data_IF_757980074861
#
_entry.id   IF_757980074861
#
_cell.length_a   1.000
_cell.length_b   1.000
_cell.length_c   1.000
_cell.angle_alpha   90.00
_cell.angle_beta   90.00
_cell.angle_gamma   90.00
#
_symmetry.space_group_name_H-M   'P 1'
#
loop_
_entity.id
_entity.type
_entity.pdbx_description
1 polymer ?
#
# COMPACT_ATOMS: atom_id res chain seq x y z
N UNK A 1 10.28 -30.03 -2.32
CA UNK A 1 10.83 -28.81 -3.51
C UNK A 1 10.91 -27.59 -3.52
N UNK A 2 11.67 -26.91 -3.53
CA UNK A 2 12.17 -25.71 -3.16
C UNK A 2 11.56 -24.48 -3.93
N UNK A 3 10.64 -24.47 -2.69
CA UNK A 3 9.99 -22.98 -3.12
C UNK A 3 10.91 -21.99 -2.50
N UNK A 4 11.60 -21.80 -1.49
CA UNK A 4 12.83 -20.55 -1.46
C UNK A 4 13.55 -20.18 -2.67
N UNK A 5 13.33 -21.19 -3.80
CA UNK A 5 14.71 -20.52 -4.92
C UNK A 5 13.62 -19.76 -5.95
N UNK A 6 12.67 -19.38 -5.22
CA UNK A 6 11.58 -18.98 -6.55
C UNK A 6 11.05 -17.80 -6.35
N UNK A 7 11.64 -17.11 -5.25
CA UNK A 7 11.31 -15.73 -4.49
C UNK A 7 12.72 -15.09 -4.46
N UNK A 8 12.53 -13.51 -4.91
CA UNK A 8 13.27 -12.55 -5.28
C UNK A 8 14.47 -12.73 -3.92
N UNK A 9 15.78 -12.67 -3.73
CA UNK A 9 16.70 -12.60 -3.18
C UNK A 9 16.33 -11.88 -2.06
N UNK A 10 16.63 -10.40 -2.33
CA UNK A 10 16.47 -8.90 -1.36
C UNK A 10 15.64 -7.52 -2.36
N UNK A 11 14.50 -7.87 -2.47
CA UNK A 11 13.29 -7.08 -2.71
C UNK A 11 13.26 -6.44 -2.36
N UNK A 12 12.74 -4.43 -3.26
CA UNK A 12 12.21 -3.64 -2.51
C UNK A 12 11.41 -3.45 -2.86
N UNK A 13 10.17 -3.00 -1.01
CA UNK A 13 8.89 -2.80 -1.17
C UNK A 13 9.16 -1.50 -0.73
N UNK A 14 7.92 -0.49 -1.41
CA UNK A 14 7.55 0.83 -1.50
C UNK A 14 6.12 0.23 -0.69
N UNK A 15 6.87 1.61 0.66
CA UNK A 15 5.23 1.76 1.49
C UNK A 15 5.31 2.98 1.69
N UNK A 16 3.92 3.62 1.91
CA UNK A 16 3.55 4.25 1.89
C UNK A 16 1.53 4.89 1.94
N UNK A 17 1.58 5.25 2.39
CA UNK A 17 -0.07 5.42 2.28
C UNK A 17 -0.52 5.92 0.48
N UNK A 18 -1.78 5.41 0.27
CA UNK A 18 -2.59 6.12 -1.10
C UNK A 18 -2.41 7.85 -0.57
N UNK A 19 -2.07 8.29 -2.48
CA UNK A 19 -1.75 9.79 -2.58
C UNK A 19 -0.41 9.99 -1.64
N UNK A 20 0.52 9.19 -0.92
CA UNK A 20 1.85 9.67 -0.60
C UNK A 20 3.10 10.36 -1.51
N UNK A 21 2.73 9.63 -2.93
CA UNK A 21 3.80 9.93 -4.00
C UNK A 21 4.92 8.50 -4.30
N UNK A 22 3.76 7.19 -3.74
CA UNK A 22 4.31 5.79 -3.86
C UNK A 22 4.80 5.60 -5.45
N UNK A 23 3.72 5.97 -6.10
CA UNK A 23 3.91 5.86 -7.37
C UNK A 23 4.92 6.45 -8.23
N UNK A 24 4.60 7.58 -8.01
CA UNK A 24 6.49 8.61 -8.04
C UNK A 24 7.57 7.59 -7.95
N UNK A 25 7.96 7.46 -6.41
CA UNK A 25 9.23 6.55 -6.35
C UNK A 25 9.29 4.93 -6.99
N UNK A 26 7.62 4.58 -7.22
CA UNK A 26 7.67 3.57 -8.48
C UNK A 26 8.26 3.33 -9.59
N UNK A 27 7.87 4.73 -10.24
CA UNK A 27 8.30 4.97 -11.49
C UNK A 27 9.81 5.62 -11.71
N UNK A 28 10.18 5.84 -10.59
CA UNK A 28 11.27 6.18 -10.87
C UNK A 28 12.77 4.62 -10.02
N UNK A 29 11.60 3.79 -9.47
CA UNK A 29 12.57 2.78 -9.81
C UNK A 29 12.70 1.69 -10.83
N UNK A 30 11.64 2.22 -11.73
CA UNK A 30 11.87 1.24 -13.01
C UNK A 30 12.85 2.40 -13.83
N UNK A 31 12.85 3.24 -13.40
CA UNK A 31 13.76 4.42 -14.43
C UNK A 31 15.06 4.04 -14.06
N UNK A 32 15.62 3.70 -12.89
CA UNK A 32 16.46 3.10 -12.16
C UNK A 32 17.25 1.32 -12.70
N UNK A 33 16.34 0.48 -13.09
CA UNK A 33 16.43 -0.38 -13.34
C UNK A 33 16.23 -1.38 -12.57
N UNK A 34 15.20 -1.13 -11.50
CA UNK A 34 14.27 -2.19 -11.36
C UNK A 34 13.28 -2.57 -11.73
N UNK A 35 13.19 -4.31 -11.29
CA UNK A 35 12.62 -5.38 -12.41
C UNK A 35 10.79 -5.27 -11.34
N UNK A 36 9.83 -4.43 -11.56
CA UNK A 36 8.48 -4.72 -10.82
C UNK A 36 7.59 -5.34 -11.43
N UNK A 37 7.70 -6.52 -12.54
CA UNK A 37 7.06 -7.97 -12.99
C UNK A 37 6.78 -7.74 -14.64
N UNK A 38 6.41 -8.77 -15.37
CA UNK A 38 6.08 -8.80 -16.56
C UNK A 38 4.85 -7.72 -16.92
N UNK A 39 5.08 -7.47 -18.17
CA UNK A 39 4.18 -6.39 -18.81
C UNK A 39 2.70 -6.81 -19.00
N UNK A 40 2.12 -8.00 -18.43
CA UNK A 40 0.84 -8.09 -18.22
C UNK A 40 0.42 -8.09 -16.66
N UNK A 41 1.18 -7.76 -15.74
CA UNK A 41 1.00 -7.74 -14.56
C UNK A 41 1.65 -6.30 -14.06
N UNK A 42 1.94 -5.57 -14.72
CA UNK A 42 2.08 -4.11 -14.16
C UNK A 42 1.28 -3.37 -15.10
N UNK A 43 0.79 -2.36 -14.21
CA UNK A 43 -0.32 -1.63 -13.89
C UNK A 43 -0.15 -0.32 -14.53
N UNK A 44 -0.63 0.51 -14.81
CA UNK A 44 -0.57 2.02 -15.15
C UNK A 44 0.01 2.90 -13.88
N UNK A 45 -0.24 2.31 -13.02
CA UNK A 45 0.15 2.86 -11.83
C UNK A 45 1.18 1.68 -11.03
N UNK A 46 1.88 1.35 -12.09
CA UNK A 46 3.17 0.71 -11.47
C UNK A 46 3.24 -0.49 -10.38
N UNK A 47 2.01 -0.76 -10.37
CA UNK A 47 1.58 -1.87 -9.19
C UNK A 47 1.60 -3.21 -10.10
N UNK A 48 2.12 -4.39 -9.37
CA UNK A 48 1.89 -5.16 -9.50
C UNK A 48 0.30 -6.29 -9.75
N UNK A 49 -0.52 -6.42 -10.65
CA UNK A 49 -1.42 -6.52 -10.45
C UNK A 49 -2.15 -8.02 -10.12
N UNK A 50 -1.14 -8.75 -9.61
CA UNK A 50 -1.57 -9.88 -8.26
C UNK A 50 -1.10 -9.18 -6.95
N UNK A 51 0.03 -8.84 -6.69
CA UNK A 51 -0.13 -8.01 -5.78
C UNK A 51 -1.18 -7.31 -4.76
N UNK A 52 -1.87 -6.73 -6.15
CA UNK A 52 -2.94 -5.53 -5.47
C UNK A 52 -3.70 -6.43 -5.68
N UNK A 53 -3.99 -7.36 -5.96
CA UNK A 53 -5.34 -8.71 -5.81
C UNK A 53 -5.19 -9.13 -4.32
N UNK A 54 -3.79 -10.00 -4.07
CA UNK A 54 -3.73 -10.70 -3.18
C UNK A 54 -4.06 -9.60 -1.57
N UNK A 55 -3.28 -8.14 -2.05
CA UNK A 55 -3.43 -7.29 -0.86
C UNK A 55 -5.04 -7.01 -0.62
N UNK A 56 -5.52 -6.77 -1.58
CA UNK A 56 -7.43 -6.56 -1.55
C UNK A 56 -7.94 -7.40 -0.90
N UNK A 57 -7.88 -8.91 -1.13
CA UNK A 57 -8.08 -10.01 -0.84
C UNK A 57 -7.90 -10.33 0.95
N UNK A 58 -6.71 -10.19 1.34
CA UNK A 58 -6.48 -10.14 2.41
C UNK A 58 -7.03 -8.73 3.41
N UNK A 59 -7.42 -7.91 2.93
CA UNK A 59 -7.93 -6.95 3.95
C UNK A 59 -9.36 -6.95 3.95
N UNK A 60 -9.98 -7.77 2.84
CA UNK A 60 -11.61 -7.94 2.69
C UNK A 60 -11.97 -9.13 3.68
N UNK A 61 -10.83 -10.45 3.32
CA UNK A 61 -11.39 -11.44 4.03
C UNK A 61 -10.91 -11.18 5.88
N UNK A 62 -10.47 -9.84 6.32
CA UNK A 62 -10.00 -9.49 7.28
C UNK A 62 -11.22 -8.53 8.03
N UNK A 63 -12.50 -8.28 6.85
CA UNK A 63 -13.80 -7.15 7.35
C UNK A 63 -12.93 -6.13 7.23
N UNK A 64 -11.79 -5.58 5.96
CA UNK A 64 -11.66 -4.22 5.77
C UNK A 64 -11.86 -3.79 4.25
N UNK A 65 -11.35 -2.57 4.30
CA UNK A 65 -11.15 -2.16 2.64
C UNK A 65 -10.08 -1.34 2.93
N UNK A 66 -9.47 -0.63 1.40
CA UNK A 66 -8.31 0.08 1.98
C UNK A 66 -8.64 1.10 1.90
N UNK A 67 -10.20 2.00 2.37
CA UNK A 67 -10.41 2.75 2.95
C UNK A 67 -10.75 3.05 3.82
N UNK A 68 -10.36 1.97 4.70
CA UNK A 68 -11.01 1.32 5.93
C UNK A 68 -10.23 0.23 6.30
N UNK A 69 -9.50 0.13 6.86
CA UNK A 69 -8.44 -1.19 6.81
C UNK A 69 -8.89 -1.59 8.00
N UNK A 70 -8.93 -2.97 7.99
CA UNK A 70 -8.89 -3.97 9.07
C UNK A 70 -7.85 -3.83 10.53
N UNK A 71 -8.61 -3.80 12.02
CA UNK A 71 -7.40 -4.23 12.86
C UNK A 71 -7.06 -5.48 12.82
N UNK A 72 -5.95 -5.75 12.28
CA UNK A 72 -5.19 -6.80 12.12
C UNK A 72 -4.54 -7.48 13.67
N UNK A 73 -5.22 -8.49 14.27
CA UNK A 73 -4.53 -9.36 15.60
C UNK A 73 -3.73 -9.92 15.13
N UNK A 74 -2.72 -10.13 16.48
CA UNK A 74 -1.77 -11.30 16.04
C UNK A 74 -2.08 -12.31 15.39
N UNK A 75 -1.25 -12.94 14.73
CA UNK A 75 -1.13 -14.44 13.84
C UNK A 75 -2.05 -14.66 12.60
N UNK A 76 -2.59 -13.36 11.99
CA UNK A 76 -3.64 -13.04 11.18
C UNK A 76 -2.62 -13.49 9.93
N UNK A 77 -1.66 -13.59 9.77
CA UNK A 77 -1.16 -13.99 8.77
C UNK A 77 -1.27 -15.51 8.46
N UNK A 78 -1.58 -16.46 9.45
CA UNK A 78 -1.58 -17.56 9.38
C UNK A 78 -2.81 -18.02 9.48
N UNK A 79 -4.32 -17.16 8.99
CA UNK A 79 -5.69 -17.20 9.08
C UNK A 79 -6.12 -17.84 8.00
N UNK A 80 -7.53 -18.82 7.63
CA UNK A 80 -7.94 -19.16 6.54
C UNK A 80 -7.84 -18.41 5.47
N UNK A 81 -8.51 -16.92 5.83
CA UNK A 81 -8.66 -15.69 4.89
C UNK A 81 -6.86 -15.43 4.47
N UNK A 82 -6.46 -15.79 4.76
CA UNK A 82 -4.58 -15.45 4.25
C UNK A 82 -4.32 -16.21 3.41
N UNK A 83 -4.50 -18.09 4.17
CA UNK A 83 -4.48 -18.88 3.32
C UNK A 83 -4.65 -18.76 1.61
N UNK A 84 -5.71 -18.61 1.75
CA UNK A 84 -6.98 -18.79 0.21
C UNK A 84 -5.89 -17.61 -0.59
N UNK A 85 -4.77 -16.77 -0.36
CA UNK A 85 -4.55 -15.79 -1.48
C UNK A 85 -2.86 -16.64 -1.91
N UNK A 86 -2.29 -17.61 -0.91
CA UNK A 86 -1.05 -17.78 -0.81
C UNK A 86 -0.52 -18.50 -2.49
N UNK A 87 -0.98 -18.97 -3.04
CA UNK A 87 -0.87 -19.72 -4.26
C UNK A 87 -0.54 -18.56 -5.00
N UNK A 88 -1.52 -17.43 -5.25
CA UNK A 88 -1.83 -16.34 -6.49
C UNK A 88 -0.75 -15.70 -5.61
N UNK A 89 -0.03 -15.38 -4.39
CA UNK A 89 0.87 -14.02 -3.93
C UNK A 89 2.40 -15.02 -4.39
N UNK A 90 2.50 -16.43 -4.01
CA UNK A 90 3.71 -17.57 -4.79
C UNK A 90 3.70 -17.00 -6.29
N UNK A 91 2.69 -16.91 -6.89
CA UNK A 91 2.83 -16.62 -8.59
C UNK A 91 3.20 -15.16 -8.42
N UNK A 92 2.61 -14.35 -7.98
CA UNK A 92 3.53 -12.53 -8.01
C UNK A 92 5.43 -13.00 -7.83
N UNK A 93 5.13 -13.62 -6.77
CA UNK A 93 6.80 -13.13 -5.84
C UNK A 93 7.76 -13.79 -7.60
N UNK A 94 7.28 -15.03 -7.77
CA UNK A 94 8.27 -15.66 -9.22
C UNK A 94 8.08 -14.76 -10.08
N UNK A 95 7.32 -14.10 -10.53
CA UNK A 95 7.15 -13.22 -11.51
C UNK A 95 8.37 -11.72 -11.38
N UNK A 96 8.28 -11.41 -9.89
CA UNK A 96 9.08 -10.83 -9.51
C UNK A 96 10.26 -10.97 -9.79
N UNK A 97 10.84 -12.21 -9.55
CA UNK A 97 12.08 -12.53 -9.04
C UNK A 97 12.72 -12.80 -10.15
N UNK A 98 11.76 -12.87 -11.53
CA UNK A 98 12.29 -13.21 -13.32
C UNK A 98 13.12 -12.57 -13.48
N UNK A 99 13.61 -11.02 -13.40
CA UNK A 99 14.72 -10.34 -13.68
C UNK A 99 15.28 -9.22 -13.14
N UNK A 100 16.56 -9.27 -12.46
CA UNK A 100 17.61 -8.15 -11.88
C UNK A 100 16.87 -7.64 -10.02
N UNK A 101 17.09 -6.47 -9.94
CA UNK A 101 16.81 -6.53 -8.91
C UNK A 101 15.14 -6.50 -8.68
N UNK A 102 14.01 -6.94 -7.83
CA UNK A 102 13.11 -6.85 -7.50
C UNK A 102 12.33 -5.89 -6.94
N UNK A 103 11.18 -5.14 -7.66
CA UNK A 103 10.62 -4.12 -6.87
C UNK A 103 9.25 -4.43 -6.66
N UNK A 104 8.31 -4.03 -5.89
CA UNK A 104 6.76 -3.76 -6.00
C UNK A 104 6.35 -2.39 -5.08
N UNK A 105 5.46 -2.29 -5.48
CA UNK A 105 4.51 -1.39 -4.86
C UNK A 105 2.95 -1.31 -4.82
N UNK A 106 2.48 -1.11 -3.13
CA UNK A 106 0.86 -1.27 -3.03
C UNK A 106 1.11 -0.69 -2.20
N UNK A 107 0.20 0.29 -1.72
CA UNK A 107 0.27 0.96 -0.62
C UNK A 107 -0.52 0.19 0.64
N UNK A 108 -1.26 -0.90 0.45
CA UNK A 108 -2.03 -1.57 0.98
C UNK A 108 -0.90 -2.20 1.58
N UNK A 109 0.61 -2.44 1.55
CA UNK A 109 1.77 -3.31 1.79
C UNK A 109 1.94 -2.50 3.14
N UNK A 110 1.29 -1.14 3.91
CA UNK A 110 1.38 -1.04 4.85
C UNK A 110 0.77 -1.85 5.82
N UNK A 111 0.31 -2.98 5.42
CA UNK A 111 -1.18 -3.57 6.52
C UNK A 111 -0.29 -5.08 6.36
N UNK A 112 -0.07 -5.57 4.77
CA UNK A 112 0.17 -6.78 4.83
C UNK A 112 1.49 -7.22 4.05
N UNK A 113 2.59 -6.35 4.72
CA UNK A 113 3.74 -6.77 4.26
C UNK A 113 4.58 -8.23 5.24
N UNK A 114 3.68 -8.13 6.72
CA UNK A 114 4.03 -9.28 7.54
C UNK A 114 3.73 -10.92 6.44
N UNK A 115 2.38 -10.75 5.96
CA UNK A 115 2.44 -11.87 5.18
C UNK A 115 3.42 -11.91 3.86
N UNK A 116 3.79 -11.05 3.42
CA UNK A 116 4.69 -11.18 2.36
C UNK A 116 6.13 -11.38 2.90
N UNK A 117 6.14 -10.97 3.81
CA UNK A 117 7.89 -11.83 4.75
C UNK A 117 7.45 -12.85 4.54
N UNK A 118 6.71 -12.98 5.34
CA UNK A 118 6.31 -14.69 5.48
C UNK A 118 6.47 -15.99 4.42
N UNK A 119 6.79 -15.36 3.07
CA UNK A 119 6.65 -15.77 1.64
C UNK A 119 8.19 -16.11 1.33
N UNK A 120 8.85 -14.83 1.51
CA UNK A 120 9.76 -14.25 1.34
C UNK A 120 11.02 -15.71 2.05
N UNK A 121 12.38 -15.56 1.10
CA UNK A 121 13.61 -16.68 1.76
C UNK A 121 14.18 -15.49 2.52
N UNK A 122 13.83 -14.31 2.67
CA UNK A 122 14.49 -13.01 3.82
C UNK A 122 13.82 -12.14 3.75
N UNK A 123 14.13 -10.69 4.54
CA UNK A 123 13.56 -9.53 4.71
C UNK A 123 14.34 -8.38 3.20
N UNK A 124 12.88 -8.10 3.06
CA UNK A 124 12.89 -7.20 2.10
C UNK A 124 13.88 -5.58 2.60
N UNK A 125 14.23 -5.47 1.45
CA UNK A 125 14.89 -3.51 1.87
C UNK A 125 13.44 -2.71 1.66
N UNK A 126 12.81 -1.57 2.55
CA UNK A 126 11.50 -0.96 2.83
C UNK A 126 12.37 0.78 1.97
N UNK A 127 11.44 1.37 1.12
CA UNK A 127 11.14 2.65 0.99
C UNK A 127 9.96 2.83 1.48
N UNK A 128 10.53 4.06 2.34
CA UNK A 128 9.13 4.52 3.18
C UNK A 128 8.66 5.78 2.59
N UNK A 129 7.48 6.10 1.64
CA UNK A 129 7.66 7.44 1.03
C UNK A 129 6.08 8.30 2.28
N UNK A 130 6.46 9.33 2.45
CA UNK A 130 5.12 10.20 3.37
C UNK A 130 5.15 11.01 2.33
N UNK A 131 3.92 11.60 2.85
CA UNK A 131 3.60 13.43 2.89
C UNK A 131 2.80 13.81 4.18
N UNK A 132 2.73 15.27 3.94
CA UNK A 132 1.59 15.96 4.61
C UNK A 132 0.60 15.53 4.96
N UNK A 133 -0.39 15.58 5.98
CA UNK A 133 -1.54 14.87 5.63
C UNK A 133 -2.71 15.50 5.23
N UNK A 134 -2.39 16.86 5.26
CA UNK A 134 -3.68 17.63 4.26
C UNK A 134 -3.55 17.35 2.84
N UNK A 135 -2.32 17.19 2.85
CA UNK A 135 -2.33 17.19 0.69
C UNK A 135 -2.59 16.07 0.89
N UNK A 136 -2.45 15.25 1.26
CA UNK A 136 -3.15 13.51 1.24
C UNK A 136 -4.56 13.67 1.05
N UNK A 137 -5.30 14.82 2.45
CA UNK A 137 -6.68 14.51 2.42
C UNK A 137 -6.97 15.34 1.24
N UNK A 138 -6.57 16.62 0.72
CA UNK A 138 -7.10 17.41 -0.14
C UNK A 138 -6.99 16.61 -1.51
N UNK A 139 -6.20 15.83 -1.72
CA UNK A 139 -5.79 14.43 -3.29
C UNK A 139 -6.85 13.52 -2.75
N UNK A 140 -7.17 12.98 -1.84
CA UNK A 140 -8.23 12.03 -1.34
C UNK A 140 -9.91 12.31 -1.73
N UNK A 141 -10.55 13.96 -1.24
CA UNK A 141 -11.09 14.83 -1.23
C UNK A 141 -11.52 14.36 -2.92
N UNK A 142 -10.36 15.49 -3.58
CA UNK A 142 -10.40 15.71 -5.19
C UNK A 142 -10.95 14.20 -5.97
N UNK A 143 -10.18 12.81 -5.27
CA UNK A 143 -10.35 11.67 -5.95
C UNK A 143 -11.52 11.04 -5.90
N UNK A 144 -11.87 10.66 -4.63
CA UNK A 144 -12.93 9.52 -3.59
C UNK A 144 -13.93 10.41 -3.11
N UNK A 145 -14.07 11.54 -3.18
CA UNK A 145 -15.36 12.83 -2.25
C UNK A 145 -14.98 12.33 -1.04
N UNK A 146 -13.52 11.77 -0.40
CA UNK A 146 -14.10 11.70 0.89
C UNK A 146 -13.32 13.10 2.02
N UNK A 147 -14.04 13.60 3.23
CA UNK A 147 -14.10 14.39 3.77
C UNK A 147 -13.16 13.94 4.71
N UNK A 148 -12.33 15.15 4.88
CA UNK A 148 -11.02 15.67 5.57
C UNK A 148 -10.58 14.84 6.89
N UNK A 149 -11.73 14.88 8.04
CA UNK A 149 -11.59 14.09 8.85
C UNK A 149 -10.94 12.37 8.68
N UNK A 150 -11.97 12.12 8.06
CA UNK A 150 -11.89 10.62 7.67
C UNK A 150 -10.49 9.95 6.79
N UNK A 151 -9.61 11.62 5.79
CA UNK A 151 -8.73 11.27 5.07
C UNK A 151 -7.43 11.27 6.18
N UNK A 152 -7.88 12.48 7.03
CA UNK A 152 -6.65 12.10 8.53
C UNK A 152 -6.44 11.17 8.74
N UNK A 153 -7.98 10.60 9.22
CA UNK A 153 -7.63 9.30 10.24
C UNK A 153 -6.92 8.03 9.15
N UNK A 154 -7.84 7.96 7.74
CA UNK A 154 -7.23 6.98 7.03
C UNK A 154 -5.62 7.21 6.83
N UNK A 155 -5.16 8.59 6.79
CA UNK A 155 -3.67 8.93 6.87
C UNK A 155 -2.56 8.21 8.18
N UNK A 156 -3.48 8.47 9.56
CA UNK A 156 -2.78 8.20 10.58
C UNK A 156 -3.24 6.53 10.75
N UNK A 157 -3.88 5.63 10.21
CA UNK A 157 -3.94 4.51 10.11
C UNK A 157 -2.82 3.44 9.35
N UNK A 158 -2.46 4.22 8.23
CA UNK A 158 -2.13 3.67 7.04
C UNK A 158 -0.24 4.14 7.37
N UNK A 159 0.21 5.16 8.10
CA UNK A 159 1.20 5.69 8.48
C UNK A 159 1.73 4.91 9.66
N UNK A 160 0.59 4.70 10.82
CA UNK A 160 1.45 3.80 11.84
C UNK A 160 1.81 2.11 11.20
N UNK A 161 0.78 1.75 10.34
CA UNK A 161 0.56 0.58 10.31
C UNK A 161 1.86 0.16 9.38
N UNK A 162 2.38 1.19 8.53
CA UNK A 162 3.82 0.81 8.02
C UNK A 162 4.72 1.14 8.57
N UNK A 163 4.83 1.96 9.59
CA UNK A 163 6.19 2.15 10.51
C UNK A 163 6.14 0.48 11.31
N UNK A 164 5.05 0.19 11.58
CA UNK A 164 5.02 -1.10 12.19
C UNK A 164 5.50 -2.21 11.51
N UNK A 165 5.04 -2.22 10.47
CA UNK A 165 5.29 -2.91 9.48
C UNK A 165 6.74 -3.11 8.89
N UNK A 166 7.53 -1.91 9.10
CA UNK A 166 8.82 -1.69 8.14
C UNK A 166 9.71 -2.41 9.74
N UNK A 167 9.47 -2.42 11.20
CA UNK A 167 10.48 -2.47 11.44
C UNK A 167 11.22 -4.54 11.76
N UNK A 168 12.70 -3.46 11.70
CA UNK A 168 13.89 -4.85 11.78
C UNK A 168 14.03 -4.71 10.46
N UNK A 169 14.04 -3.84 9.87
CA UNK A 169 13.82 -4.05 7.74
C UNK A 169 15.03 -3.01 8.06
N UNK A 170 15.80 -3.14 6.89
CA UNK A 170 16.57 -1.89 6.11
C UNK A 170 15.90 -0.80 5.46
N UNK A 171 15.58 0.56 5.64
CA UNK A 171 15.03 1.50 5.10
C UNK A 171 15.35 2.27 5.00
N UNK A 172 14.92 3.06 3.68
CA UNK A 172 15.01 4.11 3.11
C UNK A 172 13.72 5.24 3.15
N UNK A 173 14.43 6.62 3.88
CA UNK A 173 12.92 7.13 4.10
C UNK A 173 12.82 8.75 3.13
N UNK A 174 11.66 8.78 2.26
CA UNK A 174 11.15 9.94 1.48
C UNK A 174 10.12 10.62 1.92
N UNK A 175 10.66 11.86 1.70
CA UNK A 175 9.44 12.95 2.10
C UNK A 175 9.52 13.26 0.50
N UNK A 176 7.67 13.23 0.23
CA UNK A 176 7.32 13.60 -1.41
C UNK A 176 7.86 15.00 -1.64
N UNK A 177 7.69 15.75 -0.53
CA UNK A 177 8.25 17.20 -0.72
C UNK A 177 9.38 17.12 -1.00
N UNK A 178 10.42 16.20 -0.83
CA UNK A 178 12.17 16.83 -1.00
C UNK A 178 11.97 15.95 -2.78
N UNK A 179 11.31 14.71 -2.46
CA UNK A 179 11.49 14.25 -4.48
C UNK A 179 10.66 15.56 -5.47
N UNK A 180 9.48 16.31 -5.06
CA UNK A 180 9.25 16.97 -6.06
C UNK A 180 9.81 18.34 -5.79
N UNK A 181 10.94 18.87 -4.97
CA UNK A 181 11.59 20.07 -5.04
C UNK A 181 13.18 19.55 -5.43
N UNK A 182 13.39 18.65 -5.29
CA UNK A 182 15.10 18.20 -5.91
C UNK A 182 14.80 16.36 -6.00
N UNK A 183 13.98 16.20 -7.23
CA UNK A 183 14.19 14.66 -7.55
C UNK A 183 15.64 14.09 -8.03
N UNK A 184 16.42 14.47 -8.25
CA UNK A 184 17.96 13.99 -8.53
C UNK A 184 18.36 13.78 -7.41
N UNK A 185 18.82 14.95 -6.37
CA UNK A 185 19.62 14.69 -5.25
C UNK A 185 18.73 13.55 -4.48
N UNK A 186 17.60 13.67 -4.72
CA UNK A 186 16.77 12.69 -3.64
C UNK A 186 16.57 11.08 -4.21
N UNK A 187 16.50 11.01 -5.23
CA UNK A 187 17.14 9.44 -5.57
C UNK A 187 18.36 9.05 -5.60
N UNK A 188 19.32 10.22 -5.71
CA UNK A 188 20.81 9.69 -5.43
C UNK A 188 20.98 9.30 -4.15
N UNK A 189 20.28 10.10 -2.61
CA UNK A 189 20.47 9.22 -1.68
C UNK A 189 19.62 7.91 -1.89
N UNK A 190 18.64 7.59 -2.06
CA UNK A 190 17.88 6.47 -2.00
C UNK A 190 18.67 5.83 -2.78
N UNK A 191 19.52 5.77 -3.77
CA UNK A 191 20.34 4.74 -4.88
C UNK A 191 21.57 4.41 -4.01
N UNK A 192 21.99 5.42 -3.07
CA UNK A 192 23.19 4.83 -2.42
C UNK A 192 22.45 3.89 -1.23
N UNK A 193 21.73 4.20 -0.43
CA UNK A 193 20.99 3.29 0.65
C UNK A 193 20.76 2.23 0.21
N UNK A 194 20.26 2.14 -1.03
CA UNK A 194 19.51 0.86 -1.76
C UNK A 194 21.21 -0.20 -1.60
N UNK A 195 22.17 0.19 -2.36
CA UNK A 195 23.52 0.01 -2.33
C UNK A 195 23.89 -0.41 -0.96
N UNK A 196 23.70 0.40 0.02
CA UNK A 196 24.81 0.02 1.54
C UNK A 196 23.64 -1.20 2.29
N UNK A 197 22.67 -1.03 1.59
CA UNK A 197 21.58 -2.42 1.62
C UNK A 197 22.30 -3.79 0.81
N UNK A 198 22.65 -3.43 -0.01
CA UNK A 198 23.17 -4.67 -1.30
C UNK A 198 21.71 -4.87 -2.29
N UNK A 199 21.26 -3.84 -2.72
CA UNK A 199 20.78 -3.53 -3.74
C UNK A 199 21.38 -2.71 -4.71
N UNK A 200 21.84 -3.23 -5.72
CA UNK A 200 22.18 -2.39 -6.63
C UNK A 200 21.71 -2.23 -7.80
N UNK A 201 21.02 -0.82 -8.69
CA UNK A 201 20.57 -0.17 -9.54
C UNK A 201 21.30 0.12 -10.42
N UNK A 202 21.21 -0.30 -11.80
CA UNK A 202 22.37 -0.45 -12.92
C UNK A 202 21.73 1.27 -13.51
N UNK A 203 20.88 1.67 -13.22
CA UNK A 203 20.27 2.95 -13.63
C UNK A 203 21.09 4.55 -12.98
N UNK A 204 20.52 5.36 -13.15
CA UNK A 204 21.13 6.84 -13.04
C UNK A 204 20.13 7.54 -12.18
N UNK A 205 20.39 8.11 -11.27
CA UNK A 205 19.28 9.22 -10.65
C UNK A 205 18.87 10.42 -11.54
N UNK A 206 20.01 10.62 -12.45
CA UNK A 206 19.46 11.53 -13.72
C UNK A 206 18.08 11.36 -14.63
N UNK A 207 18.62 9.91 -14.97
CA UNK A 207 17.31 9.38 -15.65
C UNK A 207 16.67 9.38 -15.16
N UNK A 208 16.02 8.77 -14.26
CA UNK A 208 14.72 8.71 -13.20
C UNK A 208 14.42 9.94 -13.04
N UNK A 209 15.24 10.79 -12.80
CA UNK A 209 14.27 12.12 -12.04
C UNK A 209 13.18 12.71 -13.53
N UNK A 210 13.80 12.18 -14.76
CA UNK A 210 13.19 12.97 -15.35
C UNK A 210 11.52 12.00 -15.55
N UNK A 211 11.23 11.18 -15.15
CA UNK A 211 9.88 10.33 -14.59
C UNK A 211 8.85 11.30 -13.45
N UNK A 212 9.96 12.00 -12.63
CA UNK A 212 8.91 13.30 -11.70
C UNK A 212 8.74 14.44 -12.06
N UNK A 213 6.90 13.96 -12.31
CA UNK A 213 6.25 14.91 -12.92
C UNK A 213 6.35 16.04 -11.60
N UNK A 214 6.83 17.16 -12.01
CA UNK A 214 7.30 18.41 -10.72
C UNK A 214 6.04 19.14 -10.94
N UNK A 215 4.82 18.92 -11.65
CA UNK A 215 3.35 19.77 -11.62
C UNK A 215 2.72 19.05 -10.90
N UNK A 216 3.13 17.80 -10.11
CA UNK A 216 1.56 16.76 -9.36
C UNK A 216 1.83 17.60 -7.76
N UNK A 217 2.32 18.61 -7.54
CA UNK A 217 2.27 19.16 -6.07
C UNK A 217 1.00 20.55 -6.15
N UNK A 218 -0.25 20.04 -5.94
CA UNK A 218 -1.16 20.72 -6.33
C UNK A 218 -2.06 21.29 -5.10
N UNK A 219 -1.07 21.08 -3.80
CA UNK A 219 -1.68 21.75 -3.04
C UNK A 219 -0.28 21.38 -1.99
N UNK A 220 0.55 22.51 -1.31
CA UNK A 220 1.26 23.27 -0.05
C UNK A 220 0.33 24.07 1.22
N UNK A 221 0.85 22.57 2.31
CA UNK A 221 0.73 22.94 3.48
C UNK A 221 1.37 22.68 4.09
N UNK A 222 1.99 24.44 5.24
CA UNK A 222 2.79 24.08 5.93
C UNK A 222 2.54 24.08 7.22
N UNK A 223 1.56 23.88 7.93
CA UNK A 223 0.81 24.12 9.12
C UNK A 223 -0.32 22.43 9.28
N UNK A 224 -0.01 22.12 10.21
CA UNK A 224 -1.48 21.19 11.12
C UNK A 224 -2.11 22.42 12.25
N UNK A 225 -3.45 22.61 11.50
CA UNK A 225 -4.36 23.23 12.47
C UNK A 225 -4.85 22.17 13.05
N UNK A 226 -5.50 23.00 14.98
CA UNK A 226 -5.45 22.03 15.86
C UNK A 226 -6.86 21.95 15.59
N UNK A 227 -7.45 22.50 15.06
CA UNK A 227 -9.49 22.08 14.60
C UNK A 227 -9.41 21.03 13.43
N UNK A 228 -8.24 20.80 12.81
CA UNK A 228 -8.38 19.87 11.70
C UNK A 228 -7.47 18.56 12.39
N UNK A 229 -6.28 18.77 13.16
CA UNK A 229 -5.46 17.46 13.31
C UNK A 229 -5.35 17.21 14.37
N UNK A 230 -5.59 16.13 15.03
CA UNK A 230 -5.56 15.45 16.58
C UNK A 230 -3.79 16.07 17.08
N UNK A 231 -3.46 16.01 18.53
CA UNK A 231 -2.05 15.93 18.90
C UNK A 231 -1.63 14.47 18.65
N UNK A 232 -1.91 13.37 18.18
CA UNK A 232 -1.69 12.17 17.81
C UNK A 232 -1.15 12.20 16.55
N UNK A 233 -1.91 12.42 15.45
CA UNK A 233 -1.74 12.98 14.54
C UNK A 233 -0.49 13.98 14.01
N UNK A 234 -0.34 15.01 14.80
CA UNK A 234 0.81 15.51 14.85
C UNK A 234 2.23 14.96 15.42
N UNK A 235 1.88 14.09 16.12
CA UNK A 235 2.82 13.77 16.50
C UNK A 235 3.63 12.74 15.86
N UNK A 236 2.47 11.50 15.16
CA UNK A 236 3.01 10.60 13.60
C UNK A 236 3.52 11.72 12.92
N UNK A 237 3.48 12.81 12.31
CA UNK A 237 3.59 13.79 11.38
C UNK A 237 5.22 14.17 11.91
N UNK A 238 5.43 14.26 13.27
CA UNK A 238 6.53 15.18 13.79
C UNK A 238 7.88 13.70 13.62
N UNK A 239 6.82 12.60 13.61
CA UNK A 239 7.79 10.99 13.81
C UNK A 239 8.16 10.56 12.32
N UNK A 240 7.29 10.94 11.50
CA UNK A 240 7.77 10.44 9.59
C UNK A 240 8.62 11.82 9.48
N UNK A 241 8.50 13.19 9.72
CA UNK A 241 9.73 14.54 9.31
C UNK A 241 11.02 13.91 10.16
N UNK A 242 10.90 12.98 11.07
CA UNK A 242 12.36 12.68 11.96
C UNK A 242 12.70 11.46 11.63
N UNK A 243 12.46 10.76 10.74
CA UNK A 243 12.88 9.67 10.36
C UNK A 243 14.27 9.46 9.68
N UNK A 244 15.36 9.22 10.19
CA UNK A 244 16.61 8.68 8.97
C UNK A 244 16.19 8.53 7.65
N UNK A 245 16.81 9.40 7.03
CA UNK A 245 17.21 8.79 5.15
C UNK A 245 17.66 7.04 4.76
N UNK A 246 18.45 7.07 6.12
CA UNK A 246 18.87 5.72 6.06
C UNK A 246 19.00 4.69 7.55
N UNK A 247 18.36 3.71 7.34
CA UNK A 247 18.29 2.93 9.18
C UNK A 247 19.01 1.60 8.22
N UNK A 248 19.57 0.79 8.90
CA UNK A 248 19.82 -0.72 8.80
C UNK A 248 19.03 -1.49 10.15
N UNK A 249 18.57 -0.96 10.79
CA UNK A 249 17.90 -1.73 11.20
C UNK A 249 16.59 -0.82 12.26
N UNK A 250 15.67 -0.30 11.33
CA UNK A 250 14.58 0.28 11.40
C UNK A 250 13.74 -0.21 12.67
N UNK A 251 13.66 1.10 14.06
CA UNK A 251 12.39 1.12 14.63
C UNK A 251 11.60 1.20 14.37
N UNK A 252 10.07 0.76 15.16
CA UNK A 252 9.13 1.68 15.29
C UNK A 252 9.31 2.98 16.38
N UNK A 253 9.02 4.00 16.15
CA UNK A 253 9.02 5.25 16.83
C UNK A 253 7.93 4.85 17.94
N UNK A 254 8.38 5.16 19.33
CA UNK A 254 7.33 6.15 19.86
C UNK A 254 5.99 6.74 19.51
N UNK A 255 4.54 6.11 19.70
CA UNK A 255 3.85 7.26 19.68
C UNK A 255 2.72 7.52 20.39
N UNK A 256 2.09 8.29 20.60
CA UNK A 256 1.00 7.85 21.71
C UNK A 256 -0.52 7.30 20.94
N UNK A 257 -1.02 6.37 21.53
CA UNK A 257 -1.87 6.09 21.01
C UNK A 257 -3.26 6.78 20.10
N UNK A 258 -4.03 5.86 19.05
CA UNK A 258 -4.67 6.39 18.45
C UNK A 258 -5.85 7.69 19.09
N UNK A 259 -6.01 8.65 18.64
CA UNK A 259 -7.00 9.30 18.98
C UNK A 259 -8.81 8.36 18.89
N UNK A 260 -9.57 8.45 20.08
CA UNK A 260 -10.68 7.90 19.79
C UNK A 260 -11.57 8.39 18.68
N UNK A 261 -11.57 9.52 18.80
CA UNK A 261 -12.34 10.19 17.28
C UNK A 261 -11.86 9.44 15.74
N UNK A 262 -10.53 9.56 15.66
CA UNK A 262 -9.69 8.62 14.24
C UNK A 262 -10.34 7.15 14.77
N UNK A 263 -10.47 6.74 15.65
CA UNK A 263 -10.77 5.17 15.39
C UNK A 263 -12.22 4.95 15.09
N UNK A 264 -13.13 5.92 15.99
CA UNK A 264 -14.47 5.97 15.15
C UNK A 264 -15.01 5.88 14.35
N UNK A 265 -14.17 7.10 13.84
CA UNK A 265 -14.22 7.60 11.79
C UNK A 265 -13.82 6.19 11.23
N UNK A 266 -13.04 5.18 11.31
CA UNK A 266 -12.43 4.46 10.81
C UNK A 266 -13.67 3.20 10.92
N UNK A 267 -13.85 2.89 12.10
CA UNK A 267 -15.24 1.49 12.23
C UNK A 267 -16.39 2.14 11.49
N UNK A 268 -16.83 3.60 12.08
CA UNK A 268 -18.18 3.79 11.41
C UNK A 268 -18.11 3.34 9.30
N UNK A 269 -16.55 3.91 8.82
CA UNK A 269 -16.59 3.49 7.20
C UNK A 269 -16.54 2.35 7.48
N UNK A 270 -16.00 1.43 8.00
CA UNK A 270 -16.06 -0.19 7.91
C UNK A 270 -17.21 -0.84 8.18
N UNK A 271 -18.01 -0.22 8.91
CA UNK A 271 -19.22 -0.86 9.24
C UNK A 271 -20.23 -0.60 7.85
N UNK A 272 -20.40 0.72 7.22
CA UNK A 272 -21.06 1.36 5.94
C UNK A 272 -20.33 -0.25 4.85
N UNK A 273 -19.27 0.02 4.80
CA UNK A 273 -18.43 -0.82 3.78
C UNK A 273 -19.49 -2.27 3.61
N UNK A 274 -19.20 -2.53 5.02
CA UNK A 274 -19.74 -3.86 5.06
C UNK A 274 -21.25 -4.26 4.92
N UNK A 275 -22.37 -3.38 5.49
CA UNK A 275 -23.29 -3.17 5.05
C UNK A 275 -23.60 -3.00 3.39
N UNK A 276 -23.08 -2.46 2.77
CA UNK A 276 -23.29 -1.99 1.07
C UNK A 276 -22.68 -3.49 0.66
N UNK A 277 -21.71 -4.11 0.87
CA UNK A 277 -21.85 -5.63 0.60
C UNK A 277 -22.69 -6.63 0.65
N UNK A 278 -23.08 -6.52 2.37
CA UNK A 278 -24.32 -7.56 2.48
C UNK A 278 -25.64 -7.26 1.33
N UNK A 279 -25.36 -6.08 1.05
CA UNK A 279 -26.46 -5.51 0.56
C UNK A 279 -26.71 -5.96 -1.11
N UNK A 280 -25.48 -5.79 -2.11
CA UNK A 280 -24.82 -5.69 -3.07
C UNK A 280 -25.12 -7.85 -3.06
N UNK A 281 -24.68 -8.44 -2.22
CA UNK A 281 -24.66 -9.99 -2.15
C UNK A 281 -25.84 -10.50 -2.02
N UNK A 282 -27.08 -10.27 -1.52
CA UNK A 282 -28.59 -9.95 -1.32
C UNK A 282 -29.37 -9.62 -2.61
N UNK A 283 -28.90 -8.47 -2.92
CA UNK A 283 -29.32 -8.57 -4.47
C UNK A 283 -28.83 -9.19 -6.00
N UNK A 284 -27.72 -9.65 -5.41
CA UNK A 284 -27.73 -10.45 -6.43
C UNK A 284 -28.33 -11.93 -6.11
N UNK A 285 -28.38 -12.42 -5.55
CA UNK A 285 -28.54 -13.62 -5.06
C UNK A 285 -29.97 -14.03 -5.76
N UNK A 286 -31.00 -12.59 -4.72
CA UNK A 286 -32.64 -12.46 -5.47
C UNK A 286 -32.32 -12.41 -7.23
N UNK A 287 -31.48 -11.65 -7.57
CA UNK A 287 -31.24 -11.65 -9.22
C UNK A 287 -30.88 -13.10 -9.79
N UNK A 288 -29.95 -14.05 -9.01
CA UNK A 288 -30.30 -15.24 -9.86
C UNK A 288 -31.42 -16.05 -9.48
N UNK A 289 -31.64 -16.15 -8.44
CA UNK A 289 -33.17 -16.64 -7.84
C UNK A 289 -34.41 -16.18 -8.86
N UNK A 290 -34.17 -15.00 -9.59
CA UNK A 290 -35.50 -14.77 -10.27
C UNK A 290 -35.00 -15.15 -11.79
N UNK A 291 -33.83 -15.06 -12.07
CA UNK A 291 -33.23 -15.69 -13.48
C UNK A 291 -33.82 -17.26 -13.31
N UNK A 292 -33.77 -17.91 -12.48
CA UNK A 292 -33.99 -19.49 -12.36
C UNK A 292 -35.50 -19.75 -12.11
N UNK A 293 -36.20 -18.75 -11.67
CA UNK A 293 -37.53 -18.97 -11.98
C UNK A 293 -38.16 -18.61 -13.05
N UNK A 294 -37.61 -17.86 -13.56
CA UNK A 294 -38.04 -17.53 -15.09
C UNK A 294 -37.30 -18.72 -16.51
N UNK A 295 -36.33 -19.16 -15.83
CA UNK A 295 -35.97 -20.28 -16.90
C UNK A 295 -36.67 -21.55 -16.53
N UNK A 296 -37.25 -21.64 -15.33
CA UNK A 296 -38.17 -23.07 -15.25
C UNK A 296 -39.73 -22.83 -15.75
N UNK A 297 -40.43 -21.46 -15.31
CA UNK A 297 -41.83 -21.04 -15.72
C UNK A 297 -41.75 -21.45 -17.21
N UNK A 298 -40.45 -20.98 -18.02
CA UNK A 298 -40.26 -20.71 -19.68
C UNK A 298 -40.33 -21.92 -20.45
N UNK A 299 -40.44 -22.81 -19.44
CA UNK A 299 -39.84 -24.39 -19.91
C UNK A 299 -41.04 -25.76 -19.96
N UNK A 300 -41.98 -24.79 -19.27
CA UNK A 300 -43.25 -25.63 -19.04
C UNK A 300 -44.13 -25.10 -19.90
N UNK A 301 -44.16 -24.05 -20.58
CA UNK A 301 -44.93 -23.28 -22.04
C UNK A 301 -44.72 -23.79 -23.14
N UNK A 302 -43.79 -24.82 -23.58
CA UNK A 302 -43.35 -25.29 -24.72
C UNK A 302 -43.64 -26.51 -25.04
N UNK A 303 -44.49 -27.65 -23.77
CA UNK A 303 -44.89 -28.64 -23.79
C UNK A 303 -46.67 -29.28 -23.97
N UNK A 304 -46.75 -27.82 -24.15
CA UNK A 304 -48.40 -27.99 -24.17
C UNK A 304 -48.78 -27.65 -25.50
#
# INVERSE_FOLDING_TARGET
TDLAASAPARPIVVLGMHRSGTSAIAKTLLGLGAWMGSEQFVTRRTEHALVQDCNQRLLNGHGGHWSAAPELVDGWVSDPASSDVVADARVALRDLAGHGPAAWKDPRNAFTLPFWRSLLGGDPVAIIVYRHPLEVAASLAKRNDFGIGHSVALWEQYNRALLVSAAGLSVTSVAYSALALDPIRTLTAVRESLTEFGVDLPGTASDAASDVESDRRHHVFDTLPDEIVTPQQRALWGALCGLAPHDEHFTTPDLPEVHPASRELLAERRAAIAARRDADERATELRSRRALLRRLVGKSGRDA
#
